data_IF_396091404380
#
_entry.id   IF_396091404380
#
_cell.length_a   1.000
_cell.length_b   1.000
_cell.length_c   1.000
_cell.angle_alpha   90.00
_cell.angle_beta   90.00
_cell.angle_gamma   90.00
#
_symmetry.space_group_name_H-M   'P 1'
#
loop_
_entity.id
_entity.type
_entity.pdbx_description
1 polymer ?
#
# COMPACT_ATOMS: atom_id res chain seq x y z
N UNK A 1 73.32 5.42 25.62
CA UNK A 1 71.89 4.74 24.74
C UNK A 1 70.62 4.94 24.59
N UNK A 2 69.99 4.64 22.75
CA UNK A 2 69.17 4.88 21.99
C UNK A 2 68.31 5.68 22.99
N UNK A 3 67.20 6.31 21.58
CA UNK A 3 66.42 6.96 21.88
C UNK A 3 64.75 6.36 21.65
N UNK A 4 63.51 7.02 21.47
CA UNK A 4 62.52 7.24 21.02
C UNK A 4 61.29 7.22 21.47
N UNK A 5 60.32 8.54 21.31
CA UNK A 5 59.04 8.90 21.20
C UNK A 5 58.00 8.56 21.66
N UNK A 6 56.95 9.31 22.63
CA UNK A 6 56.00 10.28 21.96
C UNK A 6 54.66 9.36 21.32
N UNK A 7 53.41 9.59 20.96
CA UNK A 7 52.21 10.44 22.46
C UNK A 7 50.94 9.88 21.89
N UNK A 8 49.82 10.50 22.49
CA UNK A 8 48.26 10.45 22.62
C UNK A 8 47.47 9.66 22.17
N UNK A 9 46.69 9.24 22.57
CA UNK A 9 45.48 10.31 23.35
C UNK A 9 44.26 9.65 22.95
N UNK A 10 43.15 10.48 23.87
CA UNK A 10 41.42 10.48 24.33
C UNK A 10 40.85 9.22 24.99
N UNK A 11 40.78 9.85 26.08
CA UNK A 11 39.42 9.73 26.84
C UNK A 11 38.36 10.35 26.37
N UNK A 12 37.76 9.85 27.30
CA UNK A 12 35.91 10.24 27.51
C UNK A 12 34.72 9.99 26.05
N UNK A 13 34.06 8.94 26.29
CA UNK A 13 32.34 8.99 25.58
C UNK A 13 31.98 9.01 27.43
N UNK A 14 31.11 9.63 27.72
CA UNK A 14 30.41 9.65 29.08
C UNK A 14 29.53 10.38 29.07
N UNK A 15 28.07 10.38 29.51
CA UNK A 15 26.94 11.08 30.05
C UNK A 15 25.99 11.78 28.75
N UNK A 16 24.74 10.68 28.59
CA UNK A 16 23.31 11.39 29.10
C UNK A 16 22.66 10.06 28.94
N UNK A 17 22.73 9.14 29.95
CA UNK A 17 20.95 8.25 30.73
C UNK A 17 20.53 8.67 31.51
N UNK A 18 19.50 8.98 31.85
CA UNK A 18 18.41 9.91 32.62
C UNK A 18 17.50 10.65 32.12
N UNK A 19 16.35 10.45 31.74
CA UNK A 19 14.60 10.93 31.77
C UNK A 19 13.79 10.38 31.16
N UNK A 20 13.23 9.34 32.03
CA UNK A 20 11.75 8.86 31.57
C UNK A 20 11.11 7.98 32.53
N UNK A 21 10.43 9.03 33.59
CA UNK A 21 9.42 8.99 34.72
C UNK A 21 8.36 10.04 34.48
N UNK A 22 7.60 9.93 33.75
CA UNK A 22 6.36 10.81 34.28
C UNK A 22 5.18 11.02 33.42
N UNK A 23 3.90 10.51 34.45
CA UNK A 23 2.71 10.70 33.48
C UNK A 23 2.15 9.11 33.30
N UNK A 24 1.85 8.27 34.34
CA UNK A 24 0.58 7.74 34.33
C UNK A 24 0.15 8.07 36.24
N UNK A 25 -0.86 8.70 36.26
CA UNK A 25 -1.58 8.86 37.08
C UNK A 25 -2.71 10.09 36.63
N UNK A 26 -4.38 9.69 35.83
CA UNK A 26 -5.16 9.95 36.40
C UNK A 26 -6.54 8.75 36.54
N UNK A 27 -6.76 8.73 37.45
CA UNK A 27 -8.34 7.96 37.79
C UNK A 27 -9.22 8.56 37.92
N UNK A 28 -10.24 7.77 37.27
CA UNK A 28 -11.76 7.92 37.89
C UNK A 28 -12.38 8.70 38.68
N UNK A 29 -13.08 9.43 38.00
CA UNK A 29 -14.55 10.10 38.66
C UNK A 29 -15.42 9.68 37.84
N UNK A 30 -16.62 9.38 37.31
CA UNK A 30 -17.89 10.77 38.11
C UNK A 30 -19.17 9.49 37.97
N UNK A 31 -19.96 9.94 38.56
CA UNK A 31 -21.12 8.97 39.40
C UNK A 31 -22.30 8.41 38.25
N UNK A 32 -22.71 7.54 38.86
CA UNK A 32 -24.17 7.18 38.46
C UNK A 32 -25.38 8.30 38.24
N UNK A 33 -26.40 7.95 37.60
CA UNK A 33 -28.01 8.15 37.57
C UNK A 33 -28.84 7.01 37.18
N UNK A 34 -29.69 6.62 38.21
CA UNK A 34 -30.32 5.48 37.71
C UNK A 34 -31.55 6.69 37.19
N UNK A 35 -32.68 6.08 36.55
CA UNK A 35 -33.95 5.69 36.76
C UNK A 35 -35.26 5.51 35.50
N UNK A 36 -35.59 4.66 35.39
CA UNK A 36 -36.52 3.66 35.40
C UNK A 36 -37.05 4.57 33.92
N UNK A 37 -37.40 3.55 32.41
CA UNK A 37 -38.92 3.25 31.97
C UNK A 37 -38.85 1.57 31.84
N UNK A 38 -39.82 0.92 32.01
CA UNK A 38 -41.18 0.42 31.37
C UNK A 38 -40.58 -0.49 30.18
N UNK A 39 -40.64 -1.39 30.56
CA UNK A 39 -41.72 -2.91 30.14
C UNK A 39 -42.62 -2.57 29.62
N UNK A 40 -42.70 -3.12 27.65
CA UNK A 40 -43.63 -4.05 27.10
C UNK A 40 -43.17 -4.84 26.64
N UNK A 41 -43.89 -5.92 27.34
CA UNK A 41 -44.22 -7.33 26.41
C UNK A 41 -44.57 -7.08 24.75
N UNK A 42 -44.70 -7.95 24.19
CA UNK A 42 -45.58 -8.39 23.35
C UNK A 42 -44.82 -9.84 22.32
N UNK A 43 -45.31 -10.75 22.91
CA UNK A 43 -45.67 -12.07 22.01
C UNK A 43 -46.41 -12.41 21.22
N UNK A 44 -46.61 -13.73 19.99
CA UNK A 44 -46.15 -13.30 18.99
C UNK A 44 -47.50 -13.67 18.06
N UNK A 45 -47.67 -13.44 16.45
CA UNK A 45 -48.39 -13.33 15.49
C UNK A 45 -48.04 -14.44 14.27
N UNK A 46 -48.24 -15.75 14.83
CA UNK A 46 -48.08 -17.18 14.02
C UNK A 46 -49.46 -17.01 12.40
N UNK A 47 -49.24 -17.60 12.03
CA UNK A 47 -49.67 -18.12 10.76
C UNK A 47 -49.90 -17.56 9.49
N UNK A 48 -49.34 -18.19 8.54
CA UNK A 48 -49.59 -18.80 7.05
C UNK A 48 -50.46 -17.86 6.45
N UNK A 49 -50.35 -17.50 4.90
CA UNK A 49 -50.62 -17.98 3.42
C UNK A 49 -50.37 -17.24 2.32
N UNK A 50 -49.55 -17.62 1.50
CA UNK A 50 -49.38 -17.71 0.05
C UNK A 50 -48.67 -18.25 -0.66
N UNK A 51 -48.85 -19.40 -1.01
CA UNK A 51 -47.78 -20.52 -2.69
C UNK A 51 -47.59 -19.50 -3.35
N UNK A 52 -47.17 -19.74 -4.56
CA UNK A 52 -46.83 -19.19 -5.48
C UNK A 52 -47.11 -17.80 -6.11
N UNK A 53 -45.68 -17.83 -6.83
CA UNK A 53 -45.47 -17.48 -7.97
C UNK A 53 -44.30 -17.30 -8.37
N UNK A 54 -43.62 -18.66 -9.02
CA UNK A 54 -42.73 -18.80 -9.76
C UNK A 54 -42.77 -17.85 -11.21
N UNK A 55 -41.95 -17.15 -11.38
CA UNK A 55 -40.91 -16.79 -12.64
C UNK A 55 -40.69 -15.36 -13.30
N UNK A 56 -39.46 -15.45 -13.82
CA UNK A 56 -39.00 -14.64 -14.33
C UNK A 56 -38.40 -13.16 -14.10
N UNK A 57 -36.76 -12.74 -13.27
CA UNK A 57 -36.56 -11.84 -14.03
C UNK A 57 -35.38 -12.05 -14.42
N UNK A 58 -34.59 -12.76 -15.46
CA UNK A 58 -33.27 -12.72 -16.34
C UNK A 58 -33.62 -12.59 -17.54
N UNK A 59 -34.01 -11.07 -17.63
CA UNK A 59 -33.58 -10.14 -18.98
C UNK A 59 -33.23 -8.77 -18.81
N UNK A 60 -32.13 -8.46 -18.24
CA UNK A 60 -31.40 -7.28 -19.07
C UNK A 60 -29.82 -8.08 -18.76
N UNK A 61 -29.43 -7.06 -19.91
CA UNK A 61 -28.37 -7.22 -20.76
C UNK A 61 -27.45 -8.36 -21.18
N UNK A 62 -27.92 -8.40 -22.35
CA UNK A 62 -27.42 -9.00 -23.32
C UNK A 62 -27.94 -8.77 -24.69
N UNK A 63 -26.97 -7.84 -25.80
CA UNK A 63 -27.40 -7.42 -26.96
C UNK A 63 -25.84 -7.60 -27.97
N UNK A 64 -25.98 -7.42 -28.90
CA UNK A 64 -24.19 -7.91 -29.36
C UNK A 64 -23.94 -6.59 -30.15
N UNK A 65 -22.64 -5.85 -30.64
CA UNK A 65 -22.28 -4.89 -31.46
C UNK A 65 -21.71 -5.78 -32.56
N UNK A 66 -22.50 -5.39 -33.60
CA UNK A 66 -22.00 -5.88 -35.16
C UNK A 66 -21.09 -4.81 -35.81
N UNK A 67 -20.02 -5.34 -36.64
CA UNK A 67 -19.19 -4.71 -37.70
C UNK A 67 -19.48 -3.74 -38.13
N UNK A 68 -17.87 -2.49 -38.18
CA UNK A 68 -17.67 -1.33 -38.81
C UNK A 68 -16.66 -1.62 -39.66
N UNK A 69 -17.06 -1.85 -40.61
CA UNK A 69 -15.86 -1.42 -42.55
C UNK A 69 -15.07 -0.31 -42.23
N UNK A 70 -13.80 -0.80 -42.97
CA UNK A 70 -13.12 -0.03 -43.88
C UNK A 70 -13.55 1.10 -44.24
N UNK A 71 -11.99 2.12 -43.79
CA UNK A 71 -11.78 3.69 -44.12
C UNK A 71 -10.73 3.50 -45.96
N UNK A 72 -11.82 4.36 -46.94
CA UNK A 72 -10.97 3.89 -48.26
C UNK A 72 -9.39 4.89 -47.97
N UNK A 73 -8.44 5.21 -48.09
CA UNK A 73 -7.38 6.44 -48.73
C UNK A 73 -8.17 6.80 -49.73
N UNK A 74 -7.75 8.03 -50.24
CA UNK A 74 -7.46 8.55 -51.21
C UNK A 74 -6.19 9.61 -51.72
N UNK A 75 -5.65 9.45 -52.67
CA UNK A 75 -4.58 10.34 -53.28
C UNK A 75 -5.05 11.23 -53.83
N UNK A 76 -4.59 12.56 -53.93
CA UNK A 76 -4.05 13.30 -55.93
C UNK A 76 -3.20 13.94 -55.45
N UNK A 77 -2.36 13.80 -56.87
CA UNK A 77 -1.01 14.59 -57.04
C UNK A 77 -1.38 15.79 -58.53
N UNK A 78 -0.90 16.74 -58.19
CA UNK A 78 -0.64 17.71 -59.06
C UNK A 78 0.85 18.32 -59.19
N UNK A 79 1.54 18.64 -60.39
CA UNK A 79 2.82 18.74 -60.26
C UNK A 79 2.53 20.62 -60.77
N UNK A 80 3.59 21.01 -60.76
CA UNK A 80 4.06 22.29 -61.61
C UNK A 80 5.20 23.27 -61.15
N UNK A 81 6.71 23.19 -61.85
CA UNK A 81 7.86 24.17 -61.91
C UNK A 81 7.97 24.71 -62.86
N UNK A 82 7.88 26.37 -63.01
CA UNK A 82 9.78 26.44 -63.50
C UNK A 82 9.47 28.63 -62.59
N UNK A 83 11.49 28.49 -61.84
CA UNK A 83 12.59 28.64 -62.62
C UNK A 83 12.49 30.04 -63.11
N UNK A 84 13.28 30.87 -62.90
CA UNK A 84 14.24 31.64 -63.25
C UNK A 84 14.61 32.92 -62.47
N UNK A 85 15.64 33.24 -61.56
CA UNK A 85 17.47 34.13 -61.92
C UNK A 85 17.13 35.38 -62.22
N UNK A 86 17.97 36.35 -61.59
CA UNK A 86 18.90 36.53 -61.49
C UNK A 86 19.63 37.48 -60.50
N UNK A 87 21.15 37.20 -60.75
CA UNK A 87 22.32 37.69 -59.94
C UNK A 87 23.23 38.94 -60.74
N UNK A 88 23.87 40.33 -60.01
CA UNK A 88 25.30 39.92 -60.27
C UNK A 88 25.90 40.55 -58.96
N UNK A 89 26.76 39.81 -58.92
CA UNK A 89 28.08 40.72 -57.76
C UNK A 89 28.63 41.95 -58.26
N UNK A 90 29.66 42.36 -56.91
CA UNK A 90 30.88 42.71 -57.61
C UNK A 90 31.70 43.01 -56.64
N UNK A 91 32.80 42.80 -56.20
CA UNK A 91 34.59 43.34 -56.20
C UNK A 91 34.74 43.71 -54.51
N UNK A 92 35.77 43.30 -53.35
CA UNK A 92 37.08 43.70 -53.34
C UNK A 92 37.62 44.57 -52.44
N UNK A 93 37.69 44.70 -51.34
CA UNK A 93 39.27 44.41 -50.43
C UNK A 93 40.19 45.41 -51.06
N UNK A 94 40.85 46.37 -50.23
CA UNK A 94 41.49 45.74 -48.88
C UNK A 94 42.06 46.85 -47.63
N UNK A 95 42.13 45.67 -46.50
CA UNK A 95 42.96 46.28 -45.49
C UNK A 95 43.49 47.21 -45.30
N UNK A 96 43.45 48.32 -44.27
CA UNK A 96 44.94 48.32 -43.24
C UNK A 96 43.84 49.04 -41.68
N UNK A 97 44.45 48.89 -40.63
CA UNK A 97 44.00 48.68 -39.42
C UNK A 97 44.77 50.64 -39.20
N UNK A 98 44.13 51.17 -38.17
CA UNK A 98 45.03 51.38 -36.97
C UNK A 98 44.02 50.95 -35.35
N UNK A 99 44.49 50.31 -34.66
CA UNK A 99 44.42 50.95 -32.85
C UNK A 99 44.20 52.16 -33.00
N UNK A 100 42.85 51.52 -32.00
CA UNK A 100 42.87 52.10 -30.73
C UNK A 100 42.00 51.58 -29.52
N UNK A 101 42.56 52.02 -28.46
CA UNK A 101 42.46 51.73 -27.12
C UNK A 101 41.33 52.35 -26.39
N UNK A 102 40.21 51.93 -25.76
CA UNK A 102 39.50 52.32 -25.31
C UNK A 102 38.26 51.44 -24.37
N UNK A 103 38.76 51.72 -23.47
CA UNK A 103 37.75 51.04 -22.14
C UNK A 103 36.26 50.71 -22.56
N UNK A 104 36.98 49.03 -21.96
CA UNK A 104 36.19 48.20 -21.22
C UNK A 104 35.12 48.71 -20.00
N UNK A 105 33.99 49.34 -20.28
CA UNK A 105 33.09 49.65 -18.74
C UNK A 105 32.93 47.89 -18.43
N UNK A 106 33.41 47.47 -17.75
CA UNK A 106 32.75 46.32 -17.45
C UNK A 106 31.25 46.65 -16.26
N UNK A 107 30.47 46.78 -16.81
CA UNK A 107 29.16 46.62 -16.31
C UNK A 107 29.57 45.02 -15.91
N UNK A 108 29.65 45.01 -14.84
CA UNK A 108 29.37 44.14 -13.88
C UNK A 108 27.67 43.43 -13.90
N UNK A 109 27.44 42.64 -14.55
CA UNK A 109 25.95 42.40 -13.84
C UNK A 109 25.89 41.57 -13.02
N UNK A 110 25.27 42.13 -11.73
CA UNK A 110 25.29 41.59 -9.97
C UNK A 110 24.49 40.48 -10.28
N UNK A 111 24.96 39.11 -9.56
CA UNK A 111 24.26 37.85 -9.41
C UNK A 111 23.03 37.91 -8.32
N UNK A 112 21.97 39.21 -8.94
CA UNK A 112 21.62 39.68 -7.55
C UNK A 112 19.86 39.35 -7.83
N UNK A 113 19.38 38.71 -9.01
CA UNK A 113 18.32 38.87 -9.25
C UNK A 113 17.67 37.44 -9.63
N UNK A 114 18.43 36.33 -9.09
CA UNK A 114 17.27 35.33 -8.96
C UNK A 114 18.31 34.32 -7.60
N UNK A 115 17.87 34.14 -6.67
CA UNK A 115 18.04 33.27 -5.63
C UNK A 115 17.60 32.07 -6.01
N UNK A 116 18.52 30.86 -5.32
CA UNK A 116 17.43 29.46 -5.08
C UNK A 116 16.70 29.10 -4.45
N UNK A 117 15.39 28.28 -4.35
CA UNK A 117 14.37 28.29 -3.12
C UNK A 117 15.16 27.69 -2.06
N UNK A 118 14.94 28.09 -0.94
CA UNK A 118 15.74 27.01 0.06
C UNK A 118 15.03 25.53 -0.02
N UNK A 119 15.99 24.79 0.38
CA UNK A 119 16.32 23.41 0.26
C UNK A 119 15.54 22.76 1.64
N UNK A 120 15.50 23.55 2.45
CA UNK A 120 14.06 23.49 3.36
C UNK A 120 12.66 23.53 2.89
N UNK A 121 12.24 24.00 1.46
CA UNK A 121 10.95 23.82 1.08
C UNK A 121 11.21 22.65 -0.03
N UNK A 122 11.91 21.68 0.06
CA UNK A 122 11.59 20.43 -0.12
C UNK A 122 11.26 19.65 0.57
N UNK A 123 9.38 18.96 -0.48
CA UNK A 123 8.61 18.42 -0.09
C UNK A 123 8.96 16.71 0.87
N UNK A 124 9.23 16.50 1.68
CA UNK A 124 9.41 15.30 2.10
C UNK A 124 8.51 14.32 1.62
N UNK A 125 8.84 12.99 1.45
CA UNK A 125 8.05 11.97 1.56
C UNK A 125 7.40 11.43 2.85
N UNK A 126 5.75 11.31 2.62
CA UNK A 126 5.67 10.62 3.82
C UNK A 126 5.67 9.43 3.87
N UNK A 127 5.58 9.01 5.59
CA UNK A 127 6.06 7.49 5.72
C UNK A 127 4.47 6.28 5.17
N UNK A 128 5.29 5.73 4.28
CA UNK A 128 4.30 4.64 4.28
C UNK A 128 4.26 3.50 5.27
N UNK A 129 3.28 3.07 5.92
CA UNK A 129 2.66 2.09 6.84
C UNK A 129 3.34 1.02 6.29
N UNK A 130 4.91 0.36 6.87
CA UNK A 130 4.76 -1.00 6.47
C UNK A 130 3.92 -1.80 7.71
N UNK A 131 2.98 -1.87 7.02
CA UNK A 131 2.12 -2.84 8.52
C UNK A 131 2.75 -4.19 8.33
N UNK A 132 2.94 -4.82 9.19
CA UNK A 132 3.03 -6.25 9.63
C UNK A 132 1.71 -7.13 8.92
N UNK A 133 1.63 -7.75 8.32
CA UNK A 133 0.06 -8.82 7.87
C UNK A 133 -0.53 -9.28 9.04
N UNK A 134 -2.01 -9.16 9.43
CA UNK A 134 -2.64 -8.86 10.92
C UNK A 134 -3.26 -10.54 10.43
N UNK A 135 -3.20 -11.44 11.73
CA UNK A 135 -3.27 -13.05 11.59
C UNK A 135 -4.18 -12.79 12.66
N UNK A 136 -5.27 -13.67 12.71
CA UNK A 136 -6.62 -13.72 13.89
C UNK A 136 -6.81 -15.38 13.72
N UNK A 137 -6.26 -15.75 15.17
CA UNK A 137 -6.68 -17.04 15.36
C UNK A 137 -7.26 -16.99 16.39
N UNK A 138 -8.32 -17.46 16.88
CA UNK A 138 -8.76 -17.61 18.20
C UNK A 138 -8.45 -19.28 18.99
N UNK A 139 -8.19 -19.77 19.90
CA UNK A 139 -8.30 -20.93 20.58
C UNK A 139 -8.62 -22.14 20.00
N UNK A 140 -8.20 -23.15 19.45
CA UNK A 140 -9.13 -23.98 18.66
C UNK A 140 -9.81 -24.71 19.24
N UNK A 141 -11.07 -24.91 18.50
CA UNK A 141 -11.94 -25.01 19.24
C UNK A 141 -12.43 -26.64 19.58
N UNK A 142 -12.51 -27.55 20.56
CA UNK A 142 -12.60 -29.03 20.80
C UNK A 142 -14.29 -28.98 20.98
N UNK A 143 -14.49 -29.84 20.62
CA UNK A 143 -16.07 -30.46 21.20
C UNK A 143 -16.25 -31.89 21.28
N UNK A 144 -16.98 -32.54 22.67
CA UNK A 144 -16.86 -34.07 22.79
C UNK A 144 -17.70 -34.34 22.65
N UNK A 145 -18.93 -34.06 21.87
CA UNK A 145 -20.33 -34.62 20.89
C UNK A 145 -19.95 -36.34 20.53
N UNK A 146 -20.87 -37.01 20.97
CA UNK A 146 -20.56 -38.39 20.72
C UNK A 146 -21.65 -38.66 18.72
N UNK A 147 -20.64 -39.70 18.10
CA UNK A 147 -21.27 -39.90 16.95
C UNK A 147 -23.00 -39.76 17.04
N UNK A 148 -23.42 -39.08 15.83
CA UNK A 148 -24.45 -39.47 14.65
C UNK A 148 -24.24 -39.98 14.01
N UNK A 149 -24.85 -41.08 13.40
CA UNK A 149 -24.66 -42.10 12.07
C UNK A 149 -25.79 -41.02 11.10
N UNK A 150 -24.28 -41.17 9.67
CA UNK A 150 -24.97 -40.02 9.19
C UNK A 150 -24.26 -38.72 9.23
N UNK A 151 -23.47 -38.15 10.05
CA UNK A 151 -22.95 -36.47 9.40
C UNK A 151 -22.22 -36.56 8.11
N UNK A 152 -23.09 -35.23 7.90
CA UNK A 152 -22.25 -35.07 6.27
C UNK A 152 -21.52 -33.65 6.33
N UNK A 153 -20.80 -33.34 6.26
CA UNK A 153 -19.98 -31.63 6.55
C UNK A 153 -19.72 -31.24 4.84
N UNK A 154 -19.70 -30.13 4.73
CA UNK A 154 -19.28 -29.17 3.62
C UNK A 154 -18.91 -28.37 3.40
N UNK A 155 -17.53 -28.29 2.81
CA UNK A 155 -17.34 -27.12 2.55
C UNK A 155 -18.18 -25.28 2.14
N UNK A 156 -18.95 -26.05 1.11
CA UNK A 156 -20.34 -24.86 0.93
C UNK A 156 -21.28 -24.92 1.40
N UNK A 157 -21.31 -25.64 2.72
CA UNK A 157 -22.86 -25.44 3.87
C UNK A 157 -21.86 -24.91 4.83
N UNK A 158 -20.94 -24.58 4.95
CA UNK A 158 -20.41 -23.96 6.16
C UNK A 158 -20.33 -22.71 5.95
N UNK A 159 -20.25 -22.20 4.83
CA UNK A 159 -19.50 -21.68 4.05
C UNK A 159 -21.01 -20.78 3.78
N UNK A 160 -22.07 -20.91 3.42
CA UNK A 160 -23.24 -20.68 3.26
C UNK A 160 -23.49 -19.92 4.44
N UNK A 161 -23.74 -20.67 5.59
CA UNK A 161 -24.34 -20.82 6.85
C UNK A 161 -23.66 -19.78 7.73
N UNK A 162 -22.25 -19.55 7.10
CA UNK A 162 -21.36 -18.50 7.54
C UNK A 162 -21.82 -17.17 7.58
N UNK A 163 -22.34 -17.08 6.26
CA UNK A 163 -23.08 -16.45 5.95
C UNK A 163 -24.36 -15.51 6.01
N UNK A 164 -25.31 -16.53 6.27
CA UNK A 164 -26.17 -16.30 7.43
C UNK A 164 -26.30 -15.69 8.32
N UNK A 165 -24.86 -16.47 9.27
CA UNK A 165 -24.71 -15.41 10.43
C UNK A 165 -24.33 -14.13 10.02
N UNK A 166 -23.63 -14.11 9.27
CA UNK A 166 -22.79 -12.17 8.92
C UNK A 166 -24.27 -11.53 8.59
N UNK A 167 -25.27 -12.32 7.67
CA UNK A 167 -26.81 -11.41 7.43
C UNK A 167 -27.64 -11.01 8.29
N UNK A 168 -27.32 -11.94 9.24
CA UNK A 168 -28.63 -11.49 10.76
C UNK A 168 -27.51 -10.46 11.62
N UNK A 169 -26.38 -10.31 11.30
CA UNK A 169 -25.63 -9.22 11.77
C UNK A 169 -25.40 -7.84 11.14
N UNK A 170 -26.21 -8.07 9.71
CA UNK A 170 -25.85 -7.21 9.09
C UNK A 170 -24.92 -6.76 8.42
N UNK A 171 -23.93 -7.44 8.46
CA UNK A 171 -22.49 -7.57 7.43
C UNK A 171 -22.72 -8.31 5.77
N UNK A 172 -21.86 -7.43 5.16
CA UNK A 172 -21.70 -8.17 4.05
C UNK A 172 -21.15 -9.50 3.54
N UNK A 173 -22.14 -10.55 3.04
CA UNK A 173 -21.37 -11.89 2.89
C UNK A 173 -20.42 -11.41 2.30
N UNK A 174 -19.09 -12.58 3.21
CA UNK A 174 -17.76 -13.42 1.96
C UNK A 174 -17.95 -14.07 0.80
N UNK A 175 -17.25 -13.66 -0.03
CA UNK A 175 -16.89 -14.07 -0.92
C UNK A 175 -15.85 -15.59 -1.24
N UNK A 176 -16.45 -16.62 -1.46
CA UNK A 176 -15.77 -17.75 -1.47
C UNK A 176 -13.79 -17.88 -2.60
N UNK A 177 -12.87 -18.31 -2.09
CA UNK A 177 -11.87 -17.56 -2.58
C UNK A 177 -11.19 -18.74 -2.28
N UNK A 178 -10.43 -19.49 -3.79
CA UNK A 178 -9.96 -20.90 -4.08
C UNK A 178 -8.66 -20.65 -3.77
N UNK A 179 -7.93 -19.96 -3.35
CA UNK A 179 -6.35 -20.01 -2.79
C UNK A 179 -6.47 -20.13 -1.35
N UNK A 180 -7.94 -19.42 -0.49
CA UNK A 180 -7.81 -19.87 0.68
C UNK A 180 -8.62 -20.71 1.09
N UNK A 181 -9.46 -21.68 0.16
CA UNK A 181 -9.79 -23.28 0.50
C UNK A 181 -8.56 -24.08 0.28
N UNK A 182 -7.27 -23.58 -1.01
CA UNK A 182 -6.49 -24.13 -0.70
C UNK A 182 -5.63 -24.31 0.37
N UNK A 183 -5.39 -22.87 1.04
CA UNK A 183 -4.91 -22.77 2.56
C UNK A 183 -5.47 -23.65 3.60
N UNK A 184 -6.03 -24.01 3.75
CA UNK A 184 -7.20 -24.42 4.72
C UNK A 184 -7.54 -25.84 4.73
N UNK A 185 -7.18 -26.62 2.64
CA UNK A 185 -7.04 -27.83 2.65
C UNK A 185 -5.70 -28.49 3.30
N UNK A 186 -4.54 -27.56 3.34
CA UNK A 186 -3.24 -27.43 3.38
C UNK A 186 -3.43 -27.77 5.11
N UNK A 187 -3.88 -27.17 5.49
CA UNK A 187 -3.83 -27.09 7.06
C UNK A 187 -4.14 -28.64 7.11
N UNK A 188 -5.55 -28.56 6.94
CA UNK A 188 -6.65 -29.87 7.68
C UNK A 188 -5.37 -30.91 7.09
N UNK A 189 -5.27 -31.44 6.12
CA UNK A 189 -4.12 -32.43 5.63
C UNK A 189 -2.77 -32.63 7.07
N UNK A 190 -2.22 -31.15 6.85
CA UNK A 190 -1.03 -31.68 8.14
C UNK A 190 -1.74 -31.43 9.51
N UNK A 191 -2.80 -31.16 9.75
CA UNK A 191 -3.54 -32.04 11.22
C UNK A 191 -3.29 -33.13 11.14
N UNK A 192 -4.10 -33.82 9.82
CA UNK A 192 -4.17 -35.30 10.30
C UNK A 192 -3.07 -35.68 10.06
N UNK A 193 -1.79 -35.63 9.27
CA UNK A 193 -0.85 -36.02 8.70
C UNK A 193 0.15 -35.99 9.89
N UNK A 194 0.36 -34.87 11.05
CA UNK A 194 1.00 -34.66 11.53
C UNK A 194 0.94 -34.73 13.17
N UNK A 195 -0.47 -35.47 13.50
CA UNK A 195 -1.48 -35.81 14.29
C UNK A 195 -1.63 -34.92 15.66
N UNK A 196 -1.73 -33.45 15.16
CA UNK A 196 -1.84 -32.55 15.75
C UNK A 196 -3.43 -31.24 15.71
N UNK A 197 -3.18 -30.22 16.52
CA UNK A 197 -4.66 -29.73 16.34
C UNK A 197 -4.21 -27.98 17.01
N UNK A 198 -3.39 -27.26 16.86
CA UNK A 198 -3.38 -25.59 16.64
C UNK A 198 -3.05 -25.17 15.15
N UNK A 199 -3.04 -24.04 15.61
CA UNK A 199 -2.95 -22.64 14.44
C UNK A 199 -2.05 -22.61 13.40
N UNK A 200 -0.61 -23.12 14.61
CA UNK A 200 1.02 -23.09 14.18
C UNK A 200 1.31 -24.79 14.16
N UNK A 201 1.75 -25.00 12.74
CA UNK A 201 2.21 -26.77 12.93
C UNK A 201 3.26 -26.66 13.47
N UNK A 202 4.10 -28.23 13.90
CA UNK A 202 5.33 -28.64 14.32
C UNK A 202 5.81 -27.91 13.11
N UNK A 203 5.93 -27.84 12.20
CA UNK A 203 6.51 -27.17 11.30
C UNK A 203 7.40 -26.01 11.48
N UNK A 204 6.61 -24.73 12.22
CA UNK A 204 6.19 -23.81 12.31
C UNK A 204 5.79 -22.97 11.32
N UNK A 205 4.72 -23.17 10.49
CA UNK A 205 3.88 -22.33 9.90
C UNK A 205 2.47 -22.02 10.07
N UNK A 206 1.89 -21.17 10.36
CA UNK A 206 0.54 -20.35 10.78
C UNK A 206 0.19 -20.09 9.54
N UNK A 207 -1.61 -19.92 9.67
CA UNK A 207 -2.52 -19.42 8.58
C UNK A 207 -1.70 -18.40 8.09
N UNK A 208 -1.00 -17.46 8.20
CA UNK A 208 -0.33 -16.35 7.34
C UNK A 208 0.72 -17.43 6.34
N UNK A 209 1.30 -17.97 6.88
CA UNK A 209 2.15 -18.68 6.00
C UNK A 209 1.67 -19.52 4.73
N UNK A 210 0.30 -20.54 5.10
CA UNK A 210 -0.24 -21.28 4.36
C UNK A 210 -1.23 -20.37 3.28
N UNK A 211 -1.37 -19.11 3.83
CA UNK A 211 -2.19 -18.13 2.91
C UNK A 211 -1.15 -17.51 1.91
N UNK A 212 -0.18 -17.06 2.32
CA UNK A 212 1.44 -17.38 1.35
C UNK A 212 1.41 -17.87 0.27
N UNK A 213 1.27 -19.10 0.81
CA UNK A 213 2.25 -20.68 -0.17
C UNK A 213 0.99 -21.03 -0.98
N UNK A 214 -0.40 -20.70 -0.83
CA UNK A 214 -1.19 -20.26 -1.52
C UNK A 214 -1.29 -19.19 -2.80
N UNK A 215 -0.98 -18.49 -3.07
CA UNK A 215 -0.06 -17.56 -3.38
C UNK A 215 -1.45 -16.36 -2.96
N UNK A 216 -2.37 -16.34 -1.99
CA UNK A 216 -2.90 -15.62 -1.17
C UNK A 216 -2.35 -14.31 -0.50
N UNK A 217 -2.11 -13.13 -1.28
CA UNK A 217 -1.33 -11.54 -0.19
C UNK A 217 -2.57 -10.90 0.12
N UNK A 218 -2.39 -10.91 1.18
CA UNK A 218 -3.50 -10.11 1.90
C UNK A 218 -2.64 -8.72 3.30
N UNK A 219 -4.16 -8.24 3.45
CA UNK A 219 -4.28 -7.47 4.64
C UNK A 219 -4.27 -7.70 5.72
N UNK A 220 -5.36 -8.87 6.32
CA UNK A 220 -5.53 -9.02 7.02
C UNK A 220 -6.01 -10.80 6.96
N UNK A 221 -5.87 -11.69 7.65
CA UNK A 221 -6.43 -13.26 7.50
C UNK A 221 -6.63 -13.71 9.18
N UNK A 222 -7.59 -14.58 9.49
CA UNK A 222 -7.99 -15.33 10.44
C UNK A 222 -8.35 -16.80 9.98
N UNK A 223 -8.18 -17.65 11.14
CA UNK A 223 -8.71 -18.97 10.92
C UNK A 223 -9.61 -19.49 12.19
N UNK A 224 -10.61 -19.95 11.88
CA UNK A 224 -10.97 -20.85 12.89
C UNK A 224 -11.13 -22.31 12.47
N UNK A 225 -10.55 -22.77 13.59
CA UNK A 225 -10.64 -24.40 13.59
C UNK A 225 -11.54 -25.22 14.86
N UNK A 226 -12.04 -26.23 14.33
CA UNK A 226 -12.55 -26.80 15.07
C UNK A 226 -12.01 -28.50 14.87
N UNK A 227 -12.44 -29.33 15.68
CA UNK A 227 -12.33 -30.70 16.38
C UNK A 227 -13.36 -30.98 17.08
N UNK A 228 -13.75 -32.68 16.56
CA UNK A 228 -14.98 -32.85 17.16
C UNK A 228 -15.98 -33.82 16.16
N UNK A 229 -17.04 -34.16 16.74
CA UNK A 229 -18.26 -34.51 16.34
C UNK A 229 -19.58 -33.87 16.03
N UNK A 230 -19.27 -33.73 14.82
CA UNK A 230 -20.55 -32.57 14.32
C UNK A 230 -21.43 -33.11 13.41
N UNK A 231 -22.68 -33.42 13.67
CA UNK A 231 -23.53 -33.89 13.03
C UNK A 231 -24.19 -33.19 11.37
N UNK A 232 -23.94 -32.04 11.03
CA UNK A 232 -24.27 -31.34 9.98
C UNK A 232 -22.91 -30.12 10.15
N UNK A 233 -23.44 -28.99 9.16
CA UNK A 233 -22.62 -28.10 8.77
C UNK A 233 -23.45 -26.54 9.73
N UNK A 234 -24.40 -26.95 10.02
CA UNK A 234 -24.87 -26.17 11.00
C UNK A 234 -24.74 -25.88 12.25
N UNK A 235 -24.01 -27.18 13.02
CA UNK A 235 -24.02 -27.49 13.88
C UNK A 235 -22.84 -27.22 14.64
N UNK A 236 -21.73 -27.63 13.20
CA UNK A 236 -20.47 -27.01 12.89
C UNK A 236 -20.53 -25.23 13.25
N UNK A 237 -20.82 -24.95 12.70
CA UNK A 237 -21.17 -23.06 12.44
C UNK A 237 -21.43 -22.85 14.01
N UNK A 238 -22.59 -23.27 14.35
CA UNK A 238 -23.20 -22.77 15.53
C UNK A 238 -22.13 -23.24 16.83
N UNK A 239 -21.50 -24.11 16.79
CA UNK A 239 -20.24 -24.07 17.49
C UNK A 239 -19.12 -23.14 17.67
N UNK A 240 -18.87 -22.87 16.48
CA UNK A 240 -18.38 -21.77 16.30
C UNK A 240 -18.61 -20.50 16.88
N UNK A 241 -20.40 -20.29 16.56
CA UNK A 241 -20.77 -18.52 16.91
C UNK A 241 -21.23 -18.76 18.59
N UNK A 242 -21.30 -20.09 19.54
CA UNK A 242 -20.80 -19.71 20.85
C UNK A 242 -19.85 -19.87 21.77
N UNK A 243 -18.84 -19.81 20.82
CA UNK A 243 -17.63 -19.34 21.28
C UNK A 243 -16.86 -18.20 20.88
N UNK A 244 -16.63 -17.26 21.73
CA UNK A 244 -16.58 -16.00 21.41
C UNK A 244 -15.39 -15.36 20.35
N UNK A 245 -14.44 -15.87 20.55
CA UNK A 245 -13.46 -15.71 19.46
C UNK A 245 -13.59 -16.39 17.88
N UNK A 246 -14.36 -17.30 18.14
CA UNK A 246 -14.51 -17.73 16.81
C UNK A 246 -15.88 -16.88 15.54
N UNK A 247 -16.17 -16.67 16.93
CA UNK A 247 -17.78 -15.86 16.38
C UNK A 247 -17.07 -14.77 15.80
N UNK A 248 -16.58 -14.18 16.66
CA UNK A 248 -15.67 -12.42 16.38
C UNK A 248 -14.94 -12.94 14.78
N UNK A 249 -14.29 -13.77 14.52
CA UNK A 249 -13.76 -14.08 13.30
C UNK A 249 -15.26 -13.81 12.10
N UNK A 250 -16.19 -14.77 12.38
CA UNK A 250 -17.12 -14.89 11.29
C UNK A 250 -18.19 -13.80 11.02
N UNK A 251 -18.00 -13.01 12.01
CA UNK A 251 -18.50 -11.41 12.48
C UNK A 251 -17.80 -9.99 11.60
N UNK A 252 -16.12 -10.68 11.41
CA UNK A 252 -15.76 -9.14 11.51
C UNK A 252 -15.65 -8.76 9.96
N UNK A 253 -15.67 -7.78 10.29
CA UNK A 253 -16.29 -6.77 8.89
C UNK A 253 -15.28 -6.60 8.20
N UNK A 254 -14.19 -6.79 8.55
CA UNK A 254 -12.65 -6.35 7.35
C UNK A 254 -12.32 -7.70 6.98
N UNK A 255 -12.65 -8.70 7.01
CA UNK A 255 -12.76 -9.93 6.18
C UNK A 255 -13.78 -9.40 4.86
N UNK A 256 -13.65 -10.25 3.75
CA UNK A 256 -13.78 -10.04 2.63
C UNK A 256 -14.40 -11.39 1.88
N UNK A 257 -13.38 -12.49 2.25
CA UNK A 257 -13.32 -13.78 1.59
C UNK A 257 -12.89 -14.71 2.42
N UNK A 258 -13.36 -16.02 1.97
CA UNK A 258 -13.42 -16.97 3.17
C UNK A 258 -12.85 -18.37 2.32
N UNK A 259 -12.46 -19.63 2.51
CA UNK A 259 -12.04 -20.89 2.18
C UNK A 259 -12.44 -21.60 3.45
N UNK A 260 -12.85 -22.98 3.03
CA UNK A 260 -12.95 -23.52 4.12
C UNK A 260 -12.41 -25.10 3.82
N UNK A 261 -11.86 -26.14 4.40
CA UNK A 261 -11.87 -27.92 4.13
C UNK A 261 -12.94 -28.10 5.62
N UNK A 262 -12.71 -29.43 4.81
CA UNK A 262 -13.79 -30.27 6.08
C UNK A 262 -13.15 -31.41 6.00
N UNK A 263 -12.84 -32.24 6.97
CA UNK A 263 -12.28 -33.55 6.80
C UNK A 263 -12.68 -34.46 7.92
N UNK A 264 -13.02 -35.83 7.69
CA UNK A 264 -13.35 -37.10 8.46
C UNK A 264 -11.92 -37.81 8.38
N UNK A 265 -11.84 -38.50 9.66
CA UNK A 265 -10.07 -38.98 9.53
C UNK A 265 -9.83 -39.22 10.88
N UNK A 266 -8.97 -40.01 11.18
CA UNK A 266 -7.91 -41.01 12.41
C UNK A 266 -7.32 -39.89 12.73
N UNK A 267 -7.49 -39.36 14.24
CA UNK A 267 -6.60 -38.37 15.14
C UNK A 267 -6.51 -38.86 16.66
N UNK A 268 -5.56 -39.37 17.27
CA UNK A 268 -4.93 -39.80 18.44
C UNK A 268 -5.91 -41.28 18.46
N UNK A 269 -5.93 -42.19 17.43
CA UNK A 269 -6.82 -43.01 17.76
C UNK A 269 -8.19 -43.60 17.18
N UNK A 270 -8.68 -41.88 17.07
CA UNK A 270 -10.25 -41.90 17.36
C UNK A 270 -10.68 -41.21 15.44
N UNK A 271 -11.80 -41.77 15.14
CA UNK A 271 -12.62 -41.22 13.86
C UNK A 271 -13.23 -39.59 14.26
N UNK A 272 -12.49 -38.63 14.13
CA UNK A 272 -12.99 -37.36 14.14
C UNK A 272 -13.13 -36.60 12.93
N UNK A 273 -14.17 -35.77 12.85
CA UNK A 273 -14.13 -34.49 12.16
C UNK A 273 -13.04 -33.36 12.51
N UNK A 274 -12.59 -33.20 11.77
CA UNK A 274 -12.02 -31.53 11.79
C UNK A 274 -12.44 -30.63 10.59
N UNK A 275 -12.14 -29.31 11.19
CA UNK A 275 -12.47 -28.39 9.92
C UNK A 275 -12.04 -27.13 9.99
N UNK A 276 -11.43 -26.84 9.08
CA UNK A 276 -10.32 -25.11 8.75
C UNK A 276 -11.25 -24.00 7.98
N UNK A 277 -11.18 -23.29 8.72
CA UNK A 277 -12.25 -21.69 7.87
C UNK A 277 -11.04 -20.87 8.26
N UNK A 278 -10.74 -20.17 6.62
CA UNK A 278 -9.49 -19.34 6.54
C UNK A 278 -10.30 -18.13 6.40
N UNK A 279 -10.12 -16.62 6.51
CA UNK A 279 -10.67 -15.93 5.95
C UNK A 279 -9.95 -14.98 5.59
N UNK A 280 -10.34 -13.77 4.51
CA UNK A 280 -9.04 -13.02 4.29
C UNK A 280 -9.71 -11.51 3.05
N UNK A 281 -9.14 -10.57 3.89
CA UNK A 281 -9.06 -9.36 2.98
C UNK A 281 -7.63 -9.11 1.84
N UNK A 282 -7.80 -9.43 1.16
CA UNK A 282 -6.62 -9.55 0.13
C UNK A 282 -6.09 -8.11 -0.05
N UNK A 283 -4.70 -7.96 -0.69
CA UNK A 283 -3.72 -6.97 -0.41
C UNK A 283 -4.29 -5.98 -1.62
N UNK A 284 -5.24 -6.56 -2.52
CA UNK A 284 -5.55 -5.90 -3.67
C UNK A 284 -6.65 -4.86 -3.46
N UNK A 285 -7.38 -5.08 -2.30
CA UNK A 285 -8.54 -4.07 -1.96
C UNK A 285 -7.68 -2.65 -1.49
N UNK A 286 -6.61 -2.49 -1.41
CA UNK A 286 -6.39 -0.92 -1.19
C UNK A 286 -5.37 -0.76 -2.58
N UNK A 287 -5.22 0.31 -3.17
CA UNK A 287 -4.41 0.66 -4.21
C UNK A 287 -3.01 1.12 -3.31
N UNK A 288 -1.92 0.27 -4.12
CA UNK A 288 -0.79 0.22 -3.90
C UNK A 288 -0.23 1.83 -4.18
N UNK A 289 0.55 2.90 -3.94
CA UNK A 289 1.24 3.49 -4.16
C UNK A 289 1.83 3.83 -5.33
N UNK A 290 2.04 4.06 -5.99
CA UNK A 290 3.03 4.14 -7.58
C UNK A 290 3.92 4.48 -7.39
N UNK A 291 4.96 2.96 -7.74
CA UNK A 291 6.30 3.10 -7.19
C UNK A 291 7.16 3.46 -8.16
N UNK A 292 6.78 3.47 -9.54
CA UNK A 292 7.68 4.24 -10.31
C UNK A 292 7.55 6.02 -9.94
N UNK A 293 6.32 6.64 -9.80
CA UNK A 293 6.60 7.88 -9.10
C UNK A 293 7.60 7.98 -7.86
N UNK A 294 7.70 6.92 -7.02
CA UNK A 294 9.21 7.26 -5.75
C UNK A 294 10.05 6.93 -6.61
N UNK A 295 10.44 6.21 -7.82
CA UNK A 295 11.60 6.36 -8.22
C UNK A 295 11.91 7.40 -8.98
N UNK A 296 11.11 8.46 -9.35
CA UNK A 296 10.95 9.53 -9.99
C UNK A 296 11.26 10.53 -9.01
N UNK A 297 10.67 10.53 -8.06
CA UNK A 297 10.84 11.35 -7.11
C UNK A 297 12.50 11.28 -6.40
N UNK A 298 13.14 9.95 -6.13
CA UNK A 298 14.37 9.78 -6.06
C UNK A 298 15.58 10.31 -7.00
N UNK A 299 14.71 10.03 -8.16
CA UNK A 299 15.68 10.45 -9.41
C UNK A 299 15.60 12.04 -9.42
N UNK A 300 14.90 12.66 -9.29
CA UNK A 300 15.00 14.22 -8.94
C UNK A 300 15.24 14.86 -7.74
N UNK A 301 15.52 13.90 -6.70
CA UNK A 301 16.41 14.84 -5.34
C UNK A 301 17.38 14.24 -5.93
N UNK A 302 17.97 13.35 -6.49
CA UNK A 302 19.93 13.18 -7.36
C UNK A 302 20.02 14.16 -7.96
N UNK A 303 19.00 14.66 -8.54
CA UNK A 303 19.28 15.64 -9.80
C UNK A 303 19.01 17.52 -8.90
N UNK A 304 18.57 17.44 -8.06
CA UNK A 304 18.45 18.66 -7.12
C UNK A 304 19.65 18.69 -6.50
N UNK A 305 20.22 17.53 -5.74
CA UNK A 305 21.34 17.37 -4.96
C UNK A 305 22.57 17.86 -6.43
N UNK A 306 22.51 17.32 -7.28
CA UNK A 306 24.02 17.70 -7.99
C UNK A 306 23.63 18.79 -8.90
N UNK A 307 22.84 19.79 -8.92
CA UNK A 307 22.82 21.14 -9.06
C UNK A 307 23.38 22.25 -7.94
N UNK A 308 22.45 21.86 -6.90
CA UNK A 308 22.75 22.43 -5.81
C UNK A 308 24.48 22.56 -5.34
N UNK A 309 25.34 21.56 -5.57
CA UNK A 309 26.18 21.11 -5.46
C UNK A 309 27.14 22.20 -6.63
N UNK A 310 26.38 22.41 -7.40
CA UNK A 310 26.98 22.95 -8.71
C UNK A 310 27.33 24.59 -8.60
N UNK A 311 25.46 24.97 -7.71
CA UNK A 311 25.37 26.40 -7.62
C UNK A 311 25.90 26.43 -6.59
N UNK A 312 26.74 25.68 -5.29
CA UNK A 312 27.61 26.18 -4.04
C UNK A 312 28.92 26.31 -4.56
N UNK A 313 29.59 25.41 -5.79
CA UNK A 313 30.89 25.53 -6.25
C UNK A 313 31.05 27.06 -7.10
N UNK A 314 30.06 27.59 -7.95
CA UNK A 314 29.87 28.86 -8.90
C UNK A 314 29.77 30.06 -7.53
N UNK A 315 28.70 29.67 -6.54
CA UNK A 315 29.12 30.62 -5.69
C UNK A 315 30.01 31.40 -5.01
N UNK A 316 30.98 30.11 -4.61
CA UNK A 316 32.34 30.52 -3.97
C UNK A 316 33.65 31.02 -4.79
N UNK A 317 34.01 30.77 -6.03
CA UNK A 317 34.38 31.31 -7.73
C UNK A 317 33.61 32.92 -7.34
N UNK A 318 32.42 33.17 -7.78
CA UNK A 318 31.88 34.35 -7.35
C UNK A 318 32.20 35.39 -6.55
N UNK A 319 31.71 34.62 -4.89
CA UNK A 319 32.44 35.87 -4.02
C UNK A 319 33.65 35.63 -4.00
N UNK A 320 34.65 34.87 -4.59
CA UNK A 320 36.19 34.84 -4.00
C UNK A 320 36.21 35.91 -4.68
N UNK A 321 35.60 36.26 -6.33
CA UNK A 321 36.65 37.33 -7.05
C UNK A 321 36.01 38.82 -7.45
N UNK A 322 34.54 38.82 -6.39
CA UNK A 322 33.90 39.97 -6.03
C UNK A 322 34.77 41.25 -6.17
N UNK A 323 35.54 40.97 -5.46
CA UNK A 323 36.39 42.27 -5.06
C UNK A 323 37.60 42.82 -6.36
N UNK A 324 37.99 42.04 -6.99
CA UNK A 324 38.83 42.16 -8.46
C UNK A 324 38.22 40.62 -9.77
N UNK A 325 37.08 41.52 -10.15
CA UNK A 325 36.77 40.47 -11.04
C UNK A 325 37.71 40.45 -12.28
N UNK A 326 37.81 38.78 -12.45
CA UNK A 326 38.43 38.34 -13.90
C UNK A 326 37.55 38.36 -14.85
N UNK A 327 38.40 37.74 -16.10
CA UNK A 327 37.76 37.74 -17.65
C UNK A 327 36.80 37.19 -17.22
N UNK A 328 36.35 36.19 -16.78
CA UNK A 328 34.99 34.86 -17.03
C UNK A 328 34.32 35.18 -15.97
N UNK A 329 33.96 36.29 -15.13
CA UNK A 329 33.18 36.63 -14.24
C UNK A 329 32.02 36.68 -14.46
N UNK A 330 31.83 37.37 -15.21
CA UNK A 330 30.36 37.66 -16.12
C UNK A 330 29.68 36.69 -17.12
N UNK A 331 30.63 35.35 -17.52
CA UNK A 331 30.02 34.47 -17.68
C UNK A 331 29.58 33.28 -16.72
N UNK A 332 30.47 33.25 -15.58
CA UNK A 332 29.81 32.69 -14.08
C UNK A 332 28.46 33.35 -13.46
N UNK A 333 28.40 34.64 -13.60
CA UNK A 333 27.54 34.99 -13.41
C UNK A 333 26.01 34.25 -13.63
N UNK A 334 26.02 34.56 -15.13
CA UNK A 334 25.40 34.11 -15.65
C UNK A 334 24.92 32.20 -16.26
N UNK A 335 26.18 31.37 -15.80
CA UNK A 335 25.97 30.33 -15.13
C UNK A 335 24.86 29.71 -14.14
N UNK A 336 25.31 30.54 -12.80
CA UNK A 336 24.87 30.97 -11.57
C UNK A 336 23.55 30.94 -11.87
N UNK A 337 22.99 31.81 -13.26
CA UNK A 337 21.67 32.47 -12.66
C UNK A 337 20.57 31.08 -13.78
N UNK A 338 21.68 29.97 -14.46
CA UNK A 338 20.93 29.29 -15.46
C UNK A 338 20.98 28.28 -14.09
N UNK A 339 21.59 27.88 -13.31
CA UNK A 339 21.71 26.73 -12.46
C UNK A 339 20.51 27.23 -11.33
N UNK A 340 20.52 28.44 -11.05
CA UNK A 340 19.52 28.57 -10.20
C UNK A 340 17.70 28.07 -10.48
N UNK A 341 17.75 28.80 -12.00
CA UNK A 341 16.57 28.24 -13.10
C UNK A 341 16.45 26.76 -12.96
N UNK A 342 17.77 25.97 -13.11
CA UNK A 342 17.44 24.79 -13.54
C UNK A 342 16.74 23.75 -11.66
N UNK A 343 17.29 24.21 -10.53
CA UNK A 343 17.24 24.11 -9.50
C UNK A 343 15.59 24.37 -9.08
N UNK A 344 15.29 25.75 -9.31
CA UNK A 344 14.28 26.24 -9.05
C UNK A 344 13.03 25.36 -9.77
N UNK A 345 13.56 24.85 -11.38
CA UNK A 345 12.20 24.20 -11.72
C UNK A 345 12.25 22.56 -11.55
N UNK A 346 13.44 22.11 -10.84
CA UNK A 346 13.37 20.57 -10.51
C UNK A 346 12.76 20.53 -8.96
N UNK A 347 13.17 21.62 -7.98
CA UNK A 347 12.35 21.66 -7.34
C UNK A 347 10.70 21.70 -6.99
N UNK A 348 10.29 22.46 -7.76
CA UNK A 348 9.00 22.79 -8.41
C UNK A 348 8.56 21.42 -8.68
N UNK A 349 9.10 20.57 -9.81
CA UNK A 349 8.56 19.23 -10.41
C UNK A 349 8.43 18.10 -9.15
N UNK A 350 9.75 18.26 -8.37
CA UNK A 350 9.80 17.15 -7.06
C UNK A 350 8.74 17.30 -6.24
N UNK A 351 8.45 18.95 -6.00
CA UNK A 351 7.08 19.03 -5.32
C UNK A 351 5.58 18.20 -5.19
N UNK A 352 5.76 18.71 -6.95
CA UNK A 352 4.30 18.23 -7.34
C UNK A 352 4.05 16.83 -7.00
N UNK A 353 5.21 15.95 -7.44
CA UNK A 353 5.41 14.68 -7.65
C UNK A 353 5.24 14.13 -6.01
N UNK A 354 6.17 14.52 -5.23
CA UNK A 354 5.68 13.83 -3.88
C UNK A 354 4.53 14.57 -3.39
N UNK A 355 3.79 15.63 -3.93
CA UNK A 355 1.79 15.80 -3.14
C UNK A 355 1.77 14.70 -3.50
N UNK A 356 1.55 14.16 -4.81
CA UNK A 356 0.83 13.14 -5.77
C UNK A 356 1.13 12.06 -5.19
N UNK A 357 2.73 11.42 -4.42
CA UNK A 357 2.93 10.29 -4.26
C UNK A 357 2.25 10.34 -2.42
N UNK A 358 2.82 11.30 -1.30
CA UNK A 358 1.91 11.64 -0.26
C UNK A 358 0.11 11.63 -0.09
N UNK A 359 -0.47 12.04 -1.06
CA UNK A 359 -1.91 11.44 -1.51
C UNK A 359 -2.04 10.26 -1.40
N UNK A 360 -1.50 9.37 -2.57
CA UNK A 360 -1.63 8.46 -2.94
C UNK A 360 -1.15 7.13 -1.38
N UNK A 361 -0.15 7.63 -0.35
CA UNK A 361 0.27 6.94 0.41
C UNK A 361 -0.97 7.03 1.82
N UNK A 362 -1.73 8.52 1.83
CA UNK A 362 -2.89 8.35 2.69
C UNK A 362 -3.67 8.17 2.37
N UNK A 363 -4.16 7.75 0.91
CA UNK A 363 -5.29 7.00 1.04
C UNK A 363 -5.46 5.51 1.30
N UNK A 364 -3.97 4.82 0.38
CA UNK A 364 -3.90 3.69 0.78
C UNK A 364 -4.07 3.28 2.20
N UNK A 365 -3.35 4.07 3.40
CA UNK A 365 -3.30 3.92 4.84
C UNK A 365 -4.69 3.80 5.32
N UNK A 366 -5.45 4.59 4.69
CA UNK A 366 -6.80 4.95 4.99
C UNK A 366 -7.76 3.81 5.01
N UNK A 367 -7.65 3.18 3.60
CA UNK A 367 -8.01 2.19 3.17
C UNK A 367 -7.45 0.64 3.84
N UNK A 368 -6.29 0.52 4.05
CA UNK A 368 -5.77 -0.37 5.47
C UNK A 368 -6.11 -0.39 6.75
N UNK A 369 -6.58 1.08 7.08
CA UNK A 369 -7.16 1.24 8.45
C UNK A 369 -8.53 0.50 8.37
N UNK A 370 -9.09 0.84 7.53
CA UNK A 370 -10.57 0.04 7.44
C UNK A 370 -10.59 -1.64 7.23
N UNK A 371 -9.83 -2.25 7.37
CA UNK A 371 -10.11 -3.49 7.49
C UNK A 371 -9.52 -4.62 8.89
N UNK A 372 -8.84 -3.69 8.94
CA UNK A 372 -8.25 -3.74 10.83
C UNK A 372 -9.31 -3.44 12.24
#
# INVERSE_FOLDING_TARGET
MKKILWFFGFSALLVLALAYTAFFDISKKNETISDDNESLTAEPVDRKTSTAVSKNFQDLYQKPAEKETAFPSNKTEVKGVPAKEVLPQKDRVPSQEPSEKSEIIQNNKTAKDLEPVKQEDTAQIEPSIKQEPVIIAPAPLKTNTSASPGSALSADGVIIISNQERAKAGLAILKSNKQLEQAAQSKLNDMFALQYFAHVSPSGKGPGDLAQASGYTYILVGENLALGDFANDGDLVNAWMNSPGHRANILKAGFTEIGVAVGKGIYEGNEVWMAVQEFGAPKSLCAEPDAALETNIQSKNAQINAVDQKLSETKQYLDAQSSNPGENFNAKVDEYNALVNEYNALVLESREMVQIHNTGIKNFNVCMGSYM
#
